data_IF_853063914573
#
_entry.id   IF_853063914573
#
_cell.length_a   1.000
_cell.length_b   1.000
_cell.length_c   1.000
_cell.angle_alpha   90.00
_cell.angle_beta   90.00
_cell.angle_gamma   90.00
#
_symmetry.space_group_name_H-M   'P 1'
#
loop_
_entity.id
_entity.type
_entity.pdbx_description
1 polymer ?
#
# COMPACT_ATOMS: atom_id res chain seq x y z
N UNK A 1 7.93 -13.66 5.26
CA UNK A 1 7.83 -13.06 4.59
C UNK A 1 5.82 -13.41 3.82
N UNK A 2 5.76 -12.43 3.53
CA UNK A 2 3.79 -12.41 3.86
C UNK A 2 3.60 -12.74 1.94
N UNK A 3 2.22 -13.72 1.95
CA UNK A 3 1.45 -14.08 0.86
C UNK A 3 1.02 -12.58 0.48
N UNK A 4 0.45 -12.76 -0.87
CA UNK A 4 -0.14 -11.72 -1.93
C UNK A 4 -1.39 -11.59 -1.06
N UNK A 5 -2.18 -12.42 -0.88
CA UNK A 5 -3.28 -12.99 0.18
C UNK A 5 -3.46 -12.05 1.47
N UNK A 6 -2.12 -12.11 2.10
CA UNK A 6 -1.50 -11.60 2.91
C UNK A 6 -1.93 -10.24 3.17
N UNK A 7 -1.14 -9.71 2.53
CA UNK A 7 -0.44 -8.65 2.16
C UNK A 7 -2.12 -7.85 1.51
N UNK A 8 -2.71 -8.38 0.61
CA UNK A 8 -3.86 -7.37 0.42
C UNK A 8 -4.74 -7.29 1.36
N UNK A 9 -4.86 -8.09 2.37
CA UNK A 9 -5.78 -8.15 3.37
C UNK A 9 -5.22 -7.13 4.42
N UNK A 10 -4.10 -6.90 4.30
CA UNK A 10 -3.20 -5.69 5.35
C UNK A 10 -3.82 -4.99 4.90
N UNK A 11 -3.45 -4.44 3.37
CA UNK A 11 -3.46 -3.49 2.79
C UNK A 11 -5.05 -2.70 3.00
N UNK A 12 -6.04 -3.48 2.96
CA UNK A 12 -7.30 -3.10 3.13
C UNK A 12 -7.68 -2.63 4.35
N UNK A 13 -6.99 -3.07 5.21
CA UNK A 13 -7.31 -3.26 6.95
C UNK A 13 -6.75 -1.62 7.19
N UNK A 14 -5.73 -1.90 6.57
CA UNK A 14 -4.80 -0.22 6.69
C UNK A 14 -5.04 0.61 6.58
N UNK A 15 -5.95 0.97 5.28
CA UNK A 15 -7.13 2.32 4.33
C UNK A 15 -8.47 1.96 4.77
N UNK A 16 -8.82 1.00 5.64
CA UNK A 16 -10.12 1.15 5.85
C UNK A 16 -10.23 2.37 6.52
N UNK A 17 -11.49 2.82 6.29
CA UNK A 17 -12.31 4.04 6.97
C UNK A 17 -11.79 5.28 6.02
N UNK A 18 -10.98 5.27 5.43
CA UNK A 18 -10.34 6.55 4.39
C UNK A 18 -9.18 7.34 5.63
N UNK A 19 -8.47 6.67 6.43
CA UNK A 19 -7.30 7.07 7.30
C UNK A 19 -6.28 6.38 6.04
N UNK A 20 -5.90 8.01 5.43
CA UNK A 20 -4.45 8.02 4.92
C UNK A 20 -3.66 8.93 4.76
N UNK A 21 -3.34 8.39 6.68
CA UNK A 21 -1.90 10.03 6.80
C UNK A 21 -0.91 9.09 7.07
N UNK A 22 -0.10 9.73 7.22
CA UNK A 22 1.47 9.47 7.07
C UNK A 22 2.48 7.92 7.40
N UNK A 23 1.39 7.89 8.23
CA UNK A 23 2.26 6.35 8.99
C UNK A 23 1.32 5.30 7.91
N UNK A 24 -0.09 5.48 8.22
CA UNK A 24 0.14 4.43 7.16
C UNK A 24 0.20 4.11 5.70
N UNK A 25 0.84 5.21 4.99
CA UNK A 25 1.46 5.39 3.72
C UNK A 25 2.56 4.62 4.27
N UNK A 26 3.04 4.77 5.18
CA UNK A 26 4.55 4.33 5.36
C UNK A 26 4.47 2.84 5.78
N UNK A 27 3.39 2.31 6.65
CA UNK A 27 3.13 0.80 6.65
C UNK A 27 2.67 0.64 5.31
N UNK A 28 2.07 0.92 4.19
CA UNK A 28 1.91 0.25 2.77
C UNK A 28 2.99 0.33 2.10
N UNK A 29 3.87 0.50 2.08
CA UNK A 29 5.04 0.79 1.37
C UNK A 29 6.27 -0.49 2.21
N UNK A 30 5.89 -1.19 3.41
CA UNK A 30 6.67 -1.95 3.89
C UNK A 30 6.00 -2.98 3.61
N UNK A 31 4.73 -2.80 3.22
CA UNK A 31 4.10 -4.44 2.94
C UNK A 31 4.32 -4.29 1.74
N UNK A 32 4.59 -3.65 0.84
CA UNK A 32 4.79 -3.57 -0.98
C UNK A 32 6.18 -4.23 -0.54
N UNK A 33 7.22 -3.88 0.51
CA UNK A 33 8.42 -4.99 0.31
C UNK A 33 8.49 -6.12 0.54
N UNK A 34 7.02 -6.61 1.20
CA UNK A 34 7.35 -8.26 1.24
C UNK A 34 6.91 -8.99 0.00
N UNK A 35 6.34 -7.97 -1.00
CA UNK A 35 6.12 -8.55 -2.29
C UNK A 35 7.39 -8.75 -3.50
N UNK A 36 7.43 -9.44 -3.85
CA UNK A 36 8.09 -9.81 -4.97
C UNK A 36 8.50 -9.02 -6.71
N UNK A 37 9.83 -7.86 -6.57
CA UNK A 37 9.55 -6.70 -7.43
C UNK A 37 8.42 -7.10 -8.83
N UNK A 38 8.59 -8.68 -9.46
CA UNK A 38 7.74 -8.87 -10.44
C UNK A 38 6.27 -8.97 -9.90
N UNK A 39 5.92 -9.13 -8.43
CA UNK A 39 4.55 -9.28 -8.76
C UNK A 39 3.47 -8.48 -8.93
N UNK A 40 2.52 -8.53 -9.67
CA UNK A 40 1.23 -8.27 -10.55
C UNK A 40 0.79 -7.29 -9.65
N UNK A 41 0.44 -7.78 -8.53
CA UNK A 41 0.13 -7.27 -7.34
C UNK A 41 0.96 -6.09 -6.55
N UNK A 42 2.24 -6.62 -6.71
CA UNK A 42 2.77 -5.07 -6.04
C UNK A 42 3.05 -3.84 -6.81
N UNK A 43 2.74 -4.38 -8.49
CA UNK A 43 2.40 -3.04 -8.99
C UNK A 43 1.35 -2.79 -9.47
N UNK A 44 0.34 -3.14 -8.93
CA UNK A 44 -1.18 -2.13 -8.97
C UNK A 44 -1.22 -1.63 -7.80
N UNK A 45 -0.85 -2.29 -6.60
CA UNK A 45 -0.32 -1.59 -5.19
C UNK A 45 0.29 -0.02 -4.85
N UNK A 46 0.97 -0.55 -5.81
CA UNK A 46 2.38 0.59 -6.23
C UNK A 46 2.15 1.86 -6.42
N UNK A 47 0.74 1.69 -7.52
CA UNK A 47 0.54 2.63 -8.08
C UNK A 47 -0.62 3.06 -7.40
N UNK A 48 -1.79 2.00 -6.70
CA UNK A 48 -2.84 3.30 -5.62
C UNK A 48 -1.82 3.80 -4.56
N UNK A 49 -0.59 3.28 -4.06
CA UNK A 49 0.16 3.89 -3.21
C UNK A 49 0.88 5.45 -3.76
N UNK A 50 1.08 5.56 -4.93
CA UNK A 50 1.50 6.59 -5.38
C UNK A 50 0.51 7.67 -5.61
N UNK A 51 -0.60 6.99 -5.86
CA UNK A 51 -1.98 7.79 -6.44
C UNK A 51 -2.17 8.35 -4.52
N UNK A 52 -2.08 8.22 -3.87
CA UNK A 52 -2.59 8.35 -2.58
C UNK A 52 -1.79 9.25 -2.01
N UNK A 53 -0.31 9.17 -2.40
CA UNK A 53 1.10 10.00 -2.01
C UNK A 53 0.43 11.74 -2.72
N UNK A 54 0.33 11.68 -3.94
CA UNK A 54 -0.13 12.65 -4.40
C UNK A 54 -1.28 13.36 -3.75
N UNK A 55 -2.57 12.78 -3.52
CA UNK A 55 -3.59 13.69 -2.81
C UNK A 55 -3.08 13.71 -1.60
N UNK A 56 -2.13 13.23 -0.75
CA UNK A 56 -1.39 14.17 0.62
C UNK A 56 -0.81 15.39 0.33
N UNK A 57 0.18 15.22 -0.92
CA UNK A 57 1.25 16.13 -1.01
C UNK A 57 0.75 17.60 -1.85
N UNK A 58 -0.16 16.98 -2.50
CA UNK A 58 -1.13 18.29 -3.91
C UNK A 58 -2.13 19.07 -2.73
N UNK A 59 -1.73 19.80 -1.45
CA UNK A 59 -2.23 20.98 -1.41
C UNK A 59 -1.81 22.31 -1.73
#
# INVERSE_FOLDING_TARGET
>A
MLTEKEVSRSWRTLFKGGAYDEAALIKADELLDELRPESPLRHRLQRELDDLRKLQVSR
#
